data_IF_128531518038
#
_entry.id   IF_128531518038
#
_cell.length_a   1.000
_cell.length_b   1.000
_cell.length_c   1.000
_cell.angle_alpha   90.00
_cell.angle_beta   90.00
_cell.angle_gamma   90.00
#
_symmetry.space_group_name_H-M   'P 1'
#
loop_
_entity.id
_entity.type
_entity.pdbx_description
1 polymer ?
#
# COMPACT_ATOMS: atom_id res chain seq x y z
N UNK A 1 -9.24 -27.74 -52.84
CA UNK A 1 -8.64 -26.66 -52.62
C UNK A 1 -8.91 -25.89 -50.79
N UNK A 2 -8.31 -26.74 -50.03
CA UNK A 2 -7.33 -25.62 -49.33
C UNK A 2 -7.17 -25.57 -48.18
N UNK A 3 -7.82 -25.81 -47.16
CA UNK A 3 -8.31 -25.53 -45.97
C UNK A 3 -6.93 -24.64 -45.21
N UNK A 4 -6.45 -23.54 -45.37
CA UNK A 4 -5.73 -22.56 -44.68
C UNK A 4 -5.77 -22.59 -42.97
N UNK A 5 -4.47 -23.70 -43.00
CA UNK A 5 -3.79 -24.05 -41.30
C UNK A 5 -3.11 -22.64 -41.09
N UNK A 6 -3.68 -22.29 -39.38
CA UNK A 6 -3.60 -20.43 -38.40
C UNK A 6 -1.69 -21.13 -38.61
N UNK A 7 -0.58 -20.80 -38.92
CA UNK A 7 0.52 -20.85 -38.43
C UNK A 7 1.09 -19.62 -37.04
N UNK A 8 1.10 -20.51 -36.28
CA UNK A 8 1.71 -20.07 -34.85
C UNK A 8 1.48 -20.41 -33.49
N UNK A 9 1.49 -21.87 -33.34
CA UNK A 9 1.18 -21.86 -31.87
C UNK A 9 2.68 -22.40 -31.21
N UNK A 10 3.28 -21.40 -30.43
CA UNK A 10 4.81 -21.82 -29.78
C UNK A 10 4.59 -23.06 -29.14
N UNK A 11 5.22 -24.10 -29.77
CA UNK A 11 5.35 -25.17 -28.75
C UNK A 11 5.77 -24.91 -27.43
N UNK A 12 5.46 -25.57 -26.43
CA UNK A 12 5.60 -25.67 -24.89
C UNK A 12 6.82 -26.29 -24.52
N UNK A 13 8.12 -26.91 -25.55
CA UNK A 13 9.21 -27.12 -24.56
C UNK A 13 10.09 -25.86 -25.08
N UNK A 14 9.85 -24.42 -25.62
CA UNK A 14 10.44 -23.27 -25.59
C UNK A 14 9.78 -22.56 -24.45
N UNK A 15 8.76 -22.53 -24.13
CA UNK A 15 8.21 -21.85 -23.24
C UNK A 15 9.24 -22.47 -21.60
N UNK A 16 9.48 -23.63 -21.72
CA UNK A 16 10.27 -24.14 -20.04
C UNK A 16 11.74 -24.07 -20.07
N UNK A 17 12.43 -23.42 -21.33
CA UNK A 17 13.50 -23.33 -21.37
C UNK A 17 13.91 -21.78 -20.98
N UNK A 18 12.87 -20.77 -21.63
CA UNK A 18 12.85 -19.38 -20.81
C UNK A 18 12.72 -18.57 -19.01
N UNK A 19 12.09 -19.98 -18.43
CA UNK A 19 12.27 -19.99 -17.16
C UNK A 19 13.66 -20.55 -16.35
N UNK A 20 13.83 -21.46 -16.87
CA UNK A 20 14.77 -22.89 -16.75
C UNK A 20 16.95 -21.74 -16.04
N UNK A 21 16.92 -19.89 -16.87
CA UNK A 21 17.98 -19.48 -16.52
C UNK A 21 17.47 -18.09 -16.14
N UNK A 22 16.25 -18.11 -15.04
CA UNK A 22 16.35 -16.95 -14.29
C UNK A 22 17.82 -17.06 -12.90
N UNK A 23 18.44 -15.89 -12.79
CA UNK A 23 18.97 -16.04 -12.12
C UNK A 23 18.13 -16.18 -10.60
N UNK A 24 18.46 -16.27 -9.72
CA UNK A 24 17.82 -16.16 -8.28
C UNK A 24 17.68 -14.63 -7.81
N UNK A 25 16.94 -14.25 -7.78
CA UNK A 25 17.11 -12.34 -7.12
C UNK A 25 17.15 -12.19 -6.16
N UNK A 26 18.28 -11.43 -5.63
CA UNK A 26 19.36 -11.33 -4.30
C UNK A 26 17.91 -10.68 -3.35
N UNK A 27 17.86 -11.64 -2.24
CA UNK A 27 17.18 -11.86 -1.53
C UNK A 27 16.35 -10.41 -0.62
N UNK A 28 15.36 -9.62 -1.08
CA UNK A 28 15.23 -8.60 -0.64
C UNK A 28 15.28 -8.34 1.03
N UNK A 29 16.33 -7.16 1.40
CA UNK A 29 16.99 -6.87 2.15
C UNK A 29 15.87 -6.82 3.51
N UNK A 30 15.89 -7.08 4.84
CA UNK A 30 15.15 -6.41 5.83
C UNK A 30 14.36 -5.05 5.75
N UNK A 31 12.96 -4.90 5.54
CA UNK A 31 12.40 -3.76 5.70
C UNK A 31 12.36 -2.97 6.73
N UNK A 32 13.14 -2.17 6.37
CA UNK A 32 13.03 -0.59 7.63
C UNK A 32 12.01 -0.54 8.10
N UNK A 33 11.62 -0.32 9.57
CA UNK A 33 10.13 -0.71 10.03
C UNK A 33 9.56 0.63 9.10
N UNK A 34 8.10 0.13 8.74
CA UNK A 34 7.32 1.51 8.17
C UNK A 34 6.71 2.66 9.07
N UNK A 35 7.59 3.07 9.79
CA UNK A 35 7.25 3.67 10.89
C UNK A 35 6.91 5.21 10.19
N UNK A 36 5.40 5.51 9.99
CA UNK A 36 4.81 6.30 9.24
C UNK A 36 5.21 7.83 10.44
N UNK A 37 5.23 8.93 9.87
CA UNK A 37 4.89 9.69 10.68
C UNK A 37 3.77 10.07 11.16
N UNK A 38 4.21 10.21 12.91
CA UNK A 38 2.88 10.18 13.79
C UNK A 38 2.28 11.74 13.18
N UNK A 39 1.22 11.02 13.20
CA UNK A 39 0.13 11.96 12.35
C UNK A 39 0.01 13.24 13.64
N UNK A 40 1.13 14.56 13.45
CA UNK A 40 0.45 15.25 14.36
C UNK A 40 -0.28 16.26 14.27
N UNK A 41 -1.24 16.08 13.51
CA UNK A 41 -2.95 16.39 13.63
C UNK A 41 -3.39 15.62 14.32
N UNK A 42 -3.51 14.37 14.75
CA UNK A 42 -4.69 14.01 15.49
C UNK A 42 -4.82 14.39 16.75
N UNK A 43 -3.63 14.68 17.78
CA UNK A 43 -3.60 15.74 18.90
C UNK A 43 -4.84 17.04 19.04
N UNK A 44 -5.14 17.22 17.50
CA UNK A 44 -6.19 18.29 17.29
C UNK A 44 -7.67 17.25 17.21
N UNK A 45 -7.57 16.51 16.67
CA UNK A 45 -8.98 15.71 16.48
C UNK A 45 -9.54 15.30 18.14
N UNK A 46 -10.71 15.90 18.62
CA UNK A 46 -11.74 15.31 19.27
C UNK A 46 -12.51 14.14 19.45
N UNK A 47 -11.84 12.78 20.10
CA UNK A 47 -12.08 11.40 20.14
C UNK A 47 -13.96 11.14 19.78
N UNK A 48 -14.36 12.25 20.80
CA UNK A 48 -15.81 12.17 20.84
C UNK A 48 -16.86 12.74 19.94
N UNK A 49 -16.51 13.49 18.77
CA UNK A 49 -17.52 14.12 17.76
C UNK A 49 -16.20 14.36 16.49
N UNK A 50 -14.43 13.59 16.51
CA UNK A 50 -14.23 13.76 15.17
C UNK A 50 -13.70 15.40 14.49
N UNK A 51 -13.95 16.24 15.67
CA UNK A 51 -13.42 17.53 15.11
C UNK A 51 -12.13 18.10 15.00
N UNK A 52 -11.83 18.96 14.25
CA UNK A 52 -10.64 19.52 14.13
C UNK A 52 -10.42 20.68 14.92
N UNK A 53 -9.61 20.53 15.96
CA UNK A 53 -9.78 21.98 16.71
C UNK A 53 -8.40 22.72 15.92
N UNK A 54 -8.29 24.44 16.22
CA UNK A 54 -7.15 25.28 15.69
C UNK A 54 -6.25 24.88 16.43
N UNK A 55 -5.82 24.57 17.93
CA UNK A 55 -4.84 24.31 18.91
C UNK A 55 -5.05 23.13 19.55
N UNK A 56 -3.56 22.39 19.85
CA UNK A 56 -3.28 21.44 19.93
C UNK A 56 -2.01 21.82 21.66
N UNK A 57 -2.43 21.67 22.78
CA UNK A 57 -3.68 20.74 22.96
C UNK A 57 -5.14 21.82 23.44
N UNK A 58 -5.78 21.02 23.57
CA UNK A 58 -7.87 22.00 23.68
C UNK A 58 -7.98 21.39 25.11
N UNK A 59 -8.45 22.83 25.71
CA UNK A 59 -9.00 22.15 26.81
C UNK A 59 -10.33 21.72 26.82
N UNK A 60 -11.34 21.97 25.93
CA UNK A 60 -12.63 21.66 25.63
C UNK A 60 -13.25 21.81 23.96
N UNK A 61 -13.31 20.85 23.26
CA UNK A 61 -13.55 21.04 21.88
C UNK A 61 -14.84 22.09 21.54
N UNK A 62 -14.20 22.88 20.77
CA UNK A 62 -15.11 23.61 20.17
C UNK A 62 -16.76 23.42 19.64
N UNK A 63 -16.57 22.32 19.07
CA UNK A 63 -18.01 21.60 18.54
C UNK A 63 -18.83 21.33 19.68
N UNK A 64 -18.42 19.98 20.52
CA UNK A 64 -19.10 19.27 21.59
C UNK A 64 -19.08 19.81 22.32
N UNK A 65 -17.96 20.54 22.88
CA UNK A 65 -18.05 20.79 24.61
C UNK A 65 -16.79 19.49 25.07
N UNK A 66 -16.88 17.96 24.78
CA UNK A 66 -16.17 17.11 25.46
C UNK A 66 -14.49 17.49 25.97
N UNK A 67 -14.22 17.41 27.36
CA UNK A 67 -12.59 17.43 27.46
C UNK A 67 -11.54 16.59 26.14
N UNK A 68 -10.68 17.27 26.32
CA UNK A 68 -9.67 16.15 25.64
C UNK A 68 -9.58 15.00 26.23
N UNK A 69 -9.35 13.33 25.55
CA UNK A 69 -8.77 12.52 25.96
C UNK A 69 -7.61 12.37 27.20
#
# INVERSE_FOLDING_TARGET
MSGTARPGDPDRATANRATANRDPDPDPAPAEPEGGEPACWLDRVCADCGAIQDTAPFARCARCGAPPE
#
